data_IF_539275814834
#
_entry.id   IF_539275814834
#
_cell.length_a   1.000
_cell.length_b   1.000
_cell.length_c   1.000
_cell.angle_alpha   90.00
_cell.angle_beta   90.00
_cell.angle_gamma   90.00
#
_symmetry.space_group_name_H-M   'P 1'
#
loop_
_entity.id
_entity.type
_entity.pdbx_description
1 polymer ?
#
# COMPACT_ATOMS: atom_id res chain seq x y z
N UNK A 1 -16.69 23.17 -27.24
CA UNK A 1 -15.32 22.91 -26.16
C UNK A 1 -15.13 21.43 -25.40
N UNK A 2 -14.37 20.70 -25.61
CA UNK A 2 -13.67 19.57 -25.12
C UNK A 2 -13.32 19.18 -23.93
N UNK A 3 -13.27 18.45 -23.45
CA UNK A 3 -13.08 18.38 -21.88
C UNK A 3 -11.76 18.19 -21.81
N UNK A 4 -10.96 17.95 -22.74
CA UNK A 4 -9.09 17.99 -22.32
C UNK A 4 -8.89 18.83 -22.88
N UNK A 5 -9.35 20.30 -23.16
CA UNK A 5 -8.89 22.04 -23.58
C UNK A 5 -9.36 22.77 -22.81
N UNK A 6 -10.31 22.45 -21.60
CA UNK A 6 -10.36 23.07 -20.54
C UNK A 6 -9.33 23.70 -19.67
N UNK A 7 -9.47 24.58 -19.62
CA UNK A 7 -7.78 24.77 -18.94
C UNK A 7 -7.93 24.11 -17.21
N UNK A 8 -9.22 24.24 -16.63
CA UNK A 8 -9.46 23.46 -15.46
C UNK A 8 -9.02 22.13 -15.63
N UNK A 9 -9.64 21.62 -16.66
CA UNK A 9 -9.25 19.71 -16.77
C UNK A 9 -8.00 19.88 -17.03
N UNK A 10 -6.72 20.93 -17.81
CA UNK A 10 -5.41 20.62 -18.15
C UNK A 10 -5.15 20.64 -16.43
N UNK A 11 -5.11 21.60 -15.62
CA UNK A 11 -4.67 21.46 -14.29
C UNK A 11 -5.51 20.24 -13.42
N UNK A 12 -6.41 20.17 -13.27
CA UNK A 12 -6.85 18.86 -12.81
C UNK A 12 -6.60 17.38 -12.72
N UNK A 13 -5.92 17.17 -14.16
CA UNK A 13 -4.87 16.53 -14.70
C UNK A 13 -3.85 15.88 -13.80
N UNK A 14 -2.87 17.30 -13.52
CA UNK A 14 -1.93 16.79 -12.46
C UNK A 14 -2.27 16.51 -10.71
N UNK A 15 -3.56 16.28 -10.76
CA UNK A 15 -3.91 16.11 -9.87
C UNK A 15 -3.42 14.84 -9.58
N UNK A 16 -3.21 13.71 -10.72
CA UNK A 16 -2.74 12.51 -10.81
C UNK A 16 -1.21 11.61 -10.27
N UNK A 17 -0.47 12.85 -11.06
CA UNK A 17 1.12 12.77 -10.09
C UNK A 17 1.30 13.32 -8.78
N UNK A 18 0.87 14.28 -8.75
CA UNK A 18 0.42 14.89 -7.02
C UNK A 18 0.33 13.90 -6.11
N UNK A 19 -0.67 12.91 -6.56
CA UNK A 19 -1.37 12.02 -5.38
C UNK A 19 -0.10 10.89 -5.69
N UNK A 20 0.19 10.68 -6.71
CA UNK A 20 1.03 9.40 -6.81
C UNK A 20 2.67 9.87 -5.98
N UNK A 21 2.84 10.66 -5.97
CA UNK A 21 4.10 11.18 -4.88
C UNK A 21 3.52 11.33 -3.46
N UNK A 22 2.05 11.33 -3.10
CA UNK A 22 2.00 11.42 -1.69
C UNK A 22 1.92 9.89 -1.33
N UNK A 23 1.28 8.98 -2.16
CA UNK A 23 1.40 8.10 -1.93
C UNK A 23 3.20 7.29 -1.81
N UNK A 24 4.21 7.78 -3.09
CA UNK A 24 4.99 7.31 -2.70
C UNK A 24 5.84 8.05 -1.12
N UNK A 25 5.69 8.87 -0.79
CA UNK A 25 5.72 9.55 0.54
C UNK A 25 5.50 8.85 1.31
N UNK A 26 4.34 8.76 1.83
CA UNK A 26 3.60 7.85 2.67
C UNK A 26 3.80 6.56 3.04
N UNK A 27 3.75 5.64 2.00
CA UNK A 27 4.57 3.92 1.67
C UNK A 27 6.08 3.84 1.91
N UNK A 28 6.93 5.12 1.78
CA UNK A 28 8.22 5.23 1.81
C UNK A 28 8.29 5.30 3.57
N UNK A 29 7.69 6.33 3.88
CA UNK A 29 7.72 6.68 5.73
C UNK A 29 7.28 5.04 6.07
N UNK A 30 6.20 4.47 5.82
CA UNK A 30 5.71 3.65 6.43
C UNK A 30 6.75 2.33 6.37
N UNK A 31 7.53 2.14 4.88
CA UNK A 31 8.71 1.13 4.77
C UNK A 31 10.04 1.31 5.51
N UNK A 32 10.11 2.75 5.79
CA UNK A 32 11.16 2.98 6.85
C UNK A 32 10.69 2.61 8.40
N UNK A 33 9.92 2.93 8.70
CA UNK A 33 9.31 2.46 10.54
C UNK A 33 9.39 1.24 10.69
N UNK A 34 8.51 0.24 9.32
CA UNK A 34 8.77 -1.33 8.96
C UNK A 34 10.14 -1.63 9.49
N UNK A 35 11.07 -1.00 8.36
CA UNK A 35 12.80 -1.63 8.88
C UNK A 35 13.19 -1.45 9.91
N UNK A 36 12.90 0.04 10.29
CA UNK A 36 13.42 -0.15 11.80
C UNK A 36 12.88 -1.15 13.14
N UNK A 37 11.07 -1.15 13.03
CA UNK A 37 10.99 -2.56 13.58
C UNK A 37 11.76 -3.41 13.50
N UNK A 38 11.68 -4.12 12.22
CA UNK A 38 12.27 -4.95 11.88
C UNK A 38 14.04 -5.38 12.48
N UNK A 39 14.73 -3.81 12.62
CA UNK A 39 16.04 -4.39 13.10
C UNK A 39 16.07 -3.88 14.93
N UNK A 40 15.14 -3.22 15.30
CA UNK A 40 15.48 -2.85 16.84
C UNK A 40 14.00 -3.32 17.18
N UNK A 41 12.75 -3.78 16.86
CA UNK A 41 11.65 -3.87 17.73
C UNK A 41 12.23 -5.70 18.79
N UNK A 42 11.15 -5.34 19.53
CA UNK A 42 10.90 -6.76 20.64
C UNK A 42 9.70 -7.71 19.46
N UNK A 43 10.56 -8.88 19.79
CA UNK A 43 9.77 -10.17 19.36
C UNK A 43 9.11 -10.62 20.35
N UNK A 44 7.66 -10.88 20.25
CA UNK A 44 6.52 -10.96 21.00
C UNK A 44 5.77 -12.21 20.50
N UNK A 45 5.15 -12.72 20.68
CA UNK A 45 3.64 -14.37 20.24
C UNK A 45 2.62 -12.98 20.43
N UNK A 46 2.34 -13.07 19.28
CA UNK A 46 0.84 -12.55 18.99
C UNK A 46 -0.35 -14.01 18.97
N UNK A 47 -1.01 -13.76 19.69
CA UNK A 47 -2.40 -14.75 19.84
C UNK A 47 -2.61 -14.63 18.02
N UNK A 48 -3.36 -16.05 17.41
CA UNK A 48 -4.40 -15.32 16.11
C UNK A 48 -5.51 -15.00 16.49
N UNK A 49 -6.36 -14.57 16.70
CA UNK A 49 -8.13 -14.28 16.72
C UNK A 49 -8.70 -14.62 15.52
N UNK A 50 -8.32 -14.37 14.76
CA UNK A 50 -9.21 -14.60 13.16
C UNK A 50 -8.47 -14.43 11.97
N UNK A 51 -8.92 -15.07 10.90
CA UNK A 51 -8.23 -15.27 9.56
C UNK A 51 -9.50 -15.03 8.67
N UNK A 52 -8.96 -14.04 8.04
CA UNK A 52 -10.51 -13.76 7.11
C UNK A 52 -9.82 -13.83 5.78
N UNK A 53 -9.15 -14.91 4.55
CA UNK A 53 -9.41 -14.89 3.66
C UNK A 53 -10.30 -14.99 2.50
N UNK A 54 -10.47 -13.81 1.73
CA UNK A 54 -11.64 -13.84 0.89
C UNK A 54 -10.81 -13.98 -0.70
N UNK A 55 -10.76 -15.29 -0.72
CA UNK A 55 -10.80 -16.09 -2.07
C UNK A 55 -10.89 -15.52 -3.15
N UNK A 56 -10.85 -14.41 -3.85
CA UNK A 56 -11.32 -13.71 -4.86
C UNK A 56 -9.67 -13.50 -6.01
N UNK A 57 -9.71 -13.95 -7.41
CA UNK A 57 -8.89 -14.36 -8.13
C UNK A 57 -8.28 -12.71 -8.30
N UNK A 58 -9.22 -11.47 -7.92
CA UNK A 58 -8.94 -10.24 -7.70
C UNK A 58 -8.38 -9.42 -6.51
N UNK A 59 -8.68 -10.09 -5.75
CA UNK A 59 -8.16 -9.42 -4.07
C UNK A 59 -6.82 -10.42 -3.51
N UNK A 60 -5.56 -9.29 -3.49
CA UNK A 60 -4.14 -10.09 -3.20
C UNK A 60 -3.95 -9.80 -1.55
N UNK A 61 -5.32 -9.05 -1.52
CA UNK A 61 -4.45 -9.33 0.40
C UNK A 61 -5.90 -9.72 1.43
N UNK A 62 -6.10 -10.03 2.36
CA UNK A 62 -6.68 -10.55 3.37
C UNK A 62 -6.52 -10.10 4.96
N UNK A 63 -7.12 -10.32 5.92
CA UNK A 63 -6.56 -9.55 7.43
C UNK A 63 -6.62 -10.69 8.12
N UNK A 64 -5.68 -10.85 8.62
CA UNK A 64 -5.62 -11.77 10.45
C UNK A 64 -5.77 -10.81 11.48
N UNK A 65 -7.09 -11.05 12.63
CA UNK A 65 -6.58 -10.33 13.79
C UNK A 65 -5.40 -11.12 14.19
N UNK A 66 -5.20 -10.27 15.08
CA UNK A 66 -3.93 -10.45 16.17
C UNK A 66 -4.33 -9.99 17.74
N UNK A 67 -4.11 -11.12 18.55
CA UNK A 67 -4.31 -10.20 19.85
C UNK A 67 -2.64 -10.19 20.50
N UNK A 68 -2.33 -8.77 21.28
CA UNK A 68 -0.83 -9.17 21.79
C UNK A 68 -0.91 -8.30 22.80
N UNK A 69 0.45 -8.51 23.20
CA UNK A 69 0.24 -6.24 24.68
C UNK A 69 1.80 -5.96 24.02
N UNK A 70 1.38 -4.79 23.53
CA UNK A 70 2.62 -4.04 22.88
C UNK A 70 3.85 -4.13 24.64
N UNK A 71 5.05 -3.80 23.95
CA UNK A 71 6.18 -3.19 24.79
C UNK A 71 5.80 -1.73 25.24
N UNK A 72 6.12 -2.18 26.66
CA UNK A 72 5.75 -0.95 27.36
C UNK A 72 4.19 -1.33 28.03
N UNK A 73 3.22 -1.48 27.40
CA UNK A 73 1.90 -1.61 27.91
C UNK A 73 1.53 -2.64 28.78
N UNK A 74 0.29 -2.37 29.69
CA UNK A 74 0.06 -3.35 30.90
C UNK A 74 -1.21 -4.04 30.00
N UNK A 75 -1.96 -3.51 29.10
CA UNK A 75 -2.53 -4.76 28.81
C UNK A 75 -2.76 -4.92 27.41
N UNK A 76 -3.39 -6.25 27.07
CA UNK A 76 -3.31 -6.64 25.41
C UNK A 76 -4.15 -5.62 24.58
N UNK A 77 -4.11 -5.91 23.76
CA UNK A 77 -4.66 -4.81 22.26
C UNK A 77 -5.18 -5.98 21.05
N UNK A 78 -6.23 -5.81 20.36
CA UNK A 78 -6.46 -6.75 19.30
C UNK A 78 -6.22 -5.56 18.29
N UNK A 79 -6.01 -6.28 16.87
CA UNK A 79 -5.85 -5.53 15.67
C UNK A 79 -6.00 -6.27 14.56
N UNK A 80 -6.72 -6.30 13.82
CA UNK A 80 -6.88 -6.42 12.02
C UNK A 80 -5.87 -6.21 11.33
N UNK A 81 -4.86 -6.96 10.85
CA UNK A 81 -3.70 -6.86 10.08
C UNK A 81 -3.96 -7.22 8.78
N UNK A 82 -3.54 -6.22 8.09
CA UNK A 82 -3.80 -6.48 6.35
C UNK A 82 -2.31 -7.03 5.70
N UNK A 83 -2.38 -8.19 5.21
CA UNK A 83 -1.34 -9.12 5.12
C UNK A 83 -1.64 -9.26 3.33
N UNK A 84 -0.18 -9.37 2.55
CA UNK A 84 -0.42 -10.54 1.09
C UNK A 84 -0.76 -11.57 1.37
N UNK A 85 -1.75 -12.21 0.11
CA UNK A 85 -1.85 -13.59 0.62
C UNK A 85 -1.75 -14.13 0.59
N UNK A 86 -0.05 -14.84 0.11
CA UNK A 86 0.65 -15.53 0.32
C UNK A 86 1.39 -15.80 1.68
N UNK A 87 1.02 -14.81 2.63
CA UNK A 87 1.52 -14.91 3.89
C UNK A 87 0.68 -15.66 4.53
N UNK A 88 -0.91 -14.89 3.99
CA UNK A 88 -2.11 -15.42 5.11
C UNK A 88 -2.22 -16.78 4.74
N UNK A 89 -1.90 -17.73 4.07
CA UNK A 89 -1.84 -18.55 3.63
C UNK A 89 -0.93 -19.81 4.31
N UNK A 90 0.64 -18.93 4.52
CA UNK A 90 1.16 -19.61 5.11
C UNK A 90 0.92 -20.09 6.58
N UNK A 91 0.26 -18.62 7.42
CA UNK A 91 -0.44 -18.97 8.67
C UNK A 91 -1.80 -19.64 8.43
N UNK A 92 -2.73 -19.53 7.28
CA UNK A 92 -3.83 -20.51 7.15
C UNK A 92 -3.21 -22.15 7.18
N UNK A 93 -2.08 -22.86 7.20
CA UNK A 93 -2.16 -23.73 7.31
C UNK A 93 -1.44 -23.78 8.95
N UNK A 94 -0.56 -23.30 9.00
CA UNK A 94 0.02 -23.26 10.72
C UNK A 94 -1.49 -23.74 11.44
N UNK A 95 -2.58 -22.54 11.28
CA UNK A 95 -3.77 -22.26 12.00
C UNK A 95 -4.52 -23.70 12.08
N UNK A 96 -4.64 -24.27 10.84
CA UNK A 96 -5.60 -25.04 10.35
C UNK A 96 -5.01 -26.63 11.15
N UNK A 97 -3.48 -26.40 11.57
CA UNK A 97 -2.78 -27.73 12.11
C UNK A 97 -2.73 -27.44 13.33
N UNK A 98 -3.54 -26.49 14.29
CA UNK A 98 -3.09 -26.09 15.60
C UNK A 98 -4.56 -27.18 16.30
N UNK A 99 -4.14 -27.32 17.11
CA UNK A 99 -5.61 -28.51 17.80
C UNK A 99 -6.26 -27.67 18.27
N UNK A 100 -7.66 -28.48 18.10
CA UNK A 100 -9.13 -27.59 18.77
C UNK A 100 -9.15 -27.32 20.38
N UNK A 101 -9.34 -26.19 20.25
CA UNK A 101 -9.26 -25.48 21.58
C UNK A 101 -7.84 -24.56 21.98
N UNK A 102 -6.75 -25.01 21.21
CA UNK A 102 -5.78 -24.54 21.37
C UNK A 102 -5.18 -23.29 20.38
N UNK A 103 -4.95 -21.90 20.40
CA UNK A 103 -4.59 -20.87 20.27
C UNK A 103 -3.24 -20.74 19.13
N UNK A 104 -3.46 -20.43 18.61
CA UNK A 104 -2.16 -20.37 17.32
C UNK A 104 -1.44 -19.37 17.51
N UNK A 105 0.16 -19.71 18.18
CA UNK A 105 1.19 -18.39 18.41
C UNK A 105 1.34 -17.66 17.55
N UNK A 106 1.56 -16.40 16.70
CA UNK A 106 2.26 -16.43 15.60
C UNK A 106 3.36 -15.14 16.13
N UNK A 107 4.86 -15.26 16.16
CA UNK A 107 5.96 -14.40 16.43
C UNK A 107 6.11 -13.08 15.64
N UNK A 108 5.47 -12.24 16.08
CA UNK A 108 5.54 -10.70 15.83
C UNK A 108 6.91 -9.54 16.05
N UNK A 109 7.25 -8.86 15.52
CA UNK A 109 8.23 -8.07 16.02
C UNK A 109 7.16 -6.75 15.92
N UNK A 110 7.56 -5.75 17.26
CA UNK A 110 6.33 -4.45 17.71
C UNK A 110 7.50 -3.73 18.02
N UNK A 111 7.22 -2.20 18.03
CA UNK A 111 7.80 -1.41 18.66
C UNK A 111 6.92 -0.87 19.27
N UNK A 112 7.31 0.03 20.75
CA UNK A 112 6.73 1.10 21.39
C UNK A 112 5.92 2.54 20.63
N UNK A 113 6.70 2.49 19.87
CA UNK A 113 7.04 3.79 19.00
C UNK A 113 6.62 3.93 17.56
N UNK A 114 5.79 2.76 17.31
CA UNK A 114 4.83 2.93 15.76
C UNK A 114 4.47 1.68 16.12
N UNK A 115 2.94 1.94 15.57
CA UNK A 115 1.86 0.83 14.87
C UNK A 115 2.12 -0.17 14.12
N UNK A 116 3.52 -0.10 13.38
CA UNK A 116 3.74 -1.14 12.65
C UNK A 116 3.92 -2.37 13.40
N UNK A 117 3.72 -3.44 12.89
CA UNK A 117 3.79 -5.05 13.01
C UNK A 117 4.66 -5.80 12.02
N UNK A 118 5.11 -6.10 12.52
CA UNK A 118 6.13 -7.19 11.44
C UNK A 118 6.35 -8.15 11.18
N UNK A 119 6.13 -9.14 10.81
CA UNK A 119 6.07 -11.06 11.14
C UNK A 119 7.36 -11.35 11.55
N UNK A 120 8.01 -11.87 12.44
CA UNK A 120 9.20 -11.91 12.83
C UNK A 120 10.01 -13.16 11.97
N UNK A 121 9.13 -14.20 11.06
CA UNK A 121 9.34 -15.01 9.71
C UNK A 121 9.82 -14.02 8.84
N UNK A 122 9.07 -12.84 8.65
CA UNK A 122 9.36 -12.39 7.09
C UNK A 122 10.00 -10.77 7.37
N UNK A 123 10.88 -10.73 8.06
CA UNK A 123 11.52 -9.42 8.58
C UNK A 123 11.50 -8.39 7.57
N UNK A 124 12.71 -9.02 7.10
CA UNK A 124 12.83 -8.31 5.51
C UNK A 124 12.16 -8.12 4.49
N UNK A 125 11.21 -9.19 4.25
CA UNK A 125 9.95 -9.34 2.94
C UNK A 125 9.39 -8.18 3.31
N UNK A 126 8.68 -7.71 4.48
CA UNK A 126 7.52 -6.70 4.78
C UNK A 126 8.15 -5.67 4.43
N UNK A 127 9.02 -5.04 4.51
CA UNK A 127 9.54 -3.71 4.49
C UNK A 127 10.03 -3.40 2.95
N UNK A 128 10.61 -4.64 2.35
CA UNK A 128 10.92 -4.46 0.56
C UNK A 128 9.84 -4.48 -0.14
N UNK A 129 8.39 -5.02 0.21
CA UNK A 129 7.42 -4.76 -0.15
C UNK A 129 6.89 -3.40 -0.25
N UNK A 130 6.63 -2.87 0.94
CA UNK A 130 6.61 -1.38 0.79
C UNK A 130 7.25 -0.74 0.23
N UNK A 131 8.80 -0.37 0.01
CA UNK A 131 9.51 0.06 -0.60
C UNK A 131 9.46 0.23 -2.15
N UNK A 132 8.99 -1.06 -2.41
CA UNK A 132 8.30 -1.86 -3.92
C UNK A 132 7.33 -0.67 -4.39
N UNK A 133 6.44 -0.89 -3.80
CA UNK A 133 4.93 -0.32 -4.13
C UNK A 133 5.15 1.56 -3.58
N UNK A 134 6.41 1.81 -2.94
CA UNK A 134 6.80 3.19 -2.97
C UNK A 134 7.50 3.66 -4.37
N UNK A 135 8.40 2.37 -4.69
CA UNK A 135 8.75 3.04 -5.89
C UNK A 135 8.00 2.69 -7.61
N UNK A 136 7.23 1.94 -7.38
CA UNK A 136 5.85 2.03 -8.49
C UNK A 136 5.03 3.20 -8.70
N UNK A 137 4.89 3.94 -7.34
CA UNK A 137 4.13 4.76 -7.00
C UNK A 137 4.98 6.36 -7.57
N UNK A 138 6.16 6.49 -7.47
CA UNK A 138 7.08 7.28 -8.04
C UNK A 138 7.57 6.70 -9.32
N UNK A 139 7.69 5.84 -9.95
CA UNK A 139 8.07 5.90 -11.21
C UNK A 139 6.63 5.75 -12.12
N UNK A 140 5.19 5.63 -11.29
CA UNK A 140 3.68 6.09 -11.68
C UNK A 140 3.92 7.68 -11.78
N UNK A 141 4.03 8.35 -11.34
CA UNK A 141 4.20 9.75 -10.70
C UNK A 141 5.20 10.43 -11.78
N UNK A 142 6.24 9.98 -12.29
CA UNK A 142 6.92 10.10 -13.33
C UNK A 142 6.42 10.07 -14.58
N UNK A 143 6.42 8.78 -14.63
CA UNK A 143 5.16 9.14 -16.12
C UNK A 143 3.99 9.44 -16.28
N UNK A 144 3.51 9.77 -15.78
CA UNK A 144 2.34 10.69 -15.66
C UNK A 144 2.58 12.14 -15.76
N UNK A 145 3.68 12.42 -15.12
CA UNK A 145 4.08 13.69 -15.16
C UNK A 145 4.43 13.85 -16.51
N UNK A 146 4.83 13.57 -16.66
CA UNK A 146 6.01 13.59 -18.07
C UNK A 146 4.34 13.61 -19.30
N UNK A 147 3.31 12.90 -19.33
CA UNK A 147 2.34 12.57 -19.94
C UNK A 147 1.70 13.82 -20.11
N UNK A 148 1.23 14.37 -18.49
CA UNK A 148 0.70 15.54 -18.47
C UNK A 148 1.29 16.85 -19.12
N UNK A 149 2.47 16.73 -18.80
CA UNK A 149 3.54 18.46 -18.80
C UNK A 149 3.51 17.93 -20.72
N UNK A 150 3.99 16.89 -21.48
CA UNK A 150 3.67 16.88 -23.14
C UNK A 150 2.92 17.09 -23.36
N UNK A 151 1.54 16.53 -22.51
CA UNK A 151 0.03 17.10 -23.59
C UNK A 151 -0.44 18.70 -23.27
N UNK A 152 0.54 19.31 -21.96
CA UNK A 152 0.23 20.64 -21.80
C UNK A 152 1.01 20.93 -23.25
N UNK A 153 2.39 21.10 -22.94
CA UNK A 153 3.22 21.46 -23.69
C UNK A 153 2.35 21.75 -25.35
N UNK A 154 2.02 20.54 -26.10
CA UNK A 154 1.55 19.97 -27.28
C UNK A 154 0.07 21.12 -27.46
N UNK A 155 -0.84 20.66 -26.25
CA UNK A 155 -1.95 22.01 -26.55
C UNK A 155 -1.09 23.63 -26.75
N UNK A 156 -0.42 24.04 -25.48
CA UNK A 156 0.32 25.51 -25.92
C UNK A 156 0.84 25.83 -27.59
N UNK A 157 1.39 24.32 -28.18
CA UNK A 157 1.89 24.99 -29.27
C UNK A 157 0.88 24.56 -30.26
N UNK A 158 0.19 23.84 -30.14
CA UNK A 158 -0.45 23.43 -31.95
C UNK A 158 -2.35 23.82 -31.13
N UNK A 159 -2.07 24.00 -30.49
CA UNK A 159 -3.77 24.10 -29.93
C UNK A 159 -4.80 22.81 -30.18
N UNK A 160 -6.04 23.05 -29.58
CA UNK A 160 -6.80 21.46 -29.01
C UNK A 160 -7.06 20.90 -30.73
N UNK A 161 -6.50 19.71 -30.86
CA UNK A 161 -6.96 19.26 -32.52
C UNK A 161 -8.42 18.70 -32.13
N UNK A 162 -9.54 19.10 -31.09
CA UNK A 162 -10.39 18.73 -31.45
C UNK A 162 -11.32 20.00 -31.81
N UNK A 163 -10.64 21.20 -32.02
CA UNK A 163 -11.05 22.16 -32.92
C UNK A 163 -10.73 22.55 -34.13
N UNK A 164 -10.33 21.38 -34.82
CA UNK A 164 -9.25 21.56 -36.19
C UNK A 164 -10.28 20.67 -36.95
N UNK A 165 -11.26 19.96 -36.41
CA UNK A 165 -12.44 19.68 -37.37
C UNK A 165 -13.67 20.92 -37.41
N UNK A 166 -13.82 21.75 -37.47
CA UNK A 166 -14.28 23.14 -37.76
C UNK A 166 -14.53 23.96 -38.76
N UNK A 167 -13.56 23.14 -39.67
CA UNK A 167 -13.33 24.13 -40.91
C UNK A 167 -13.73 22.97 -42.61
N UNK A 168 -14.80 22.27 -42.29
CA UNK A 168 -15.21 21.92 -43.22
C UNK A 168 -16.61 22.82 -44.09
N UNK A 169 -16.02 23.78 -44.88
CA UNK A 169 -16.73 24.71 -45.50
C UNK A 169 -17.40 24.25 -46.55
N UNK A 170 -18.75 24.26 -46.34
CA UNK A 170 -19.90 24.22 -47.54
C UNK A 170 -20.27 25.09 -48.19
#
# INVERSE_FOLDING_TARGET
MTFLSNPVAARLLWAIPLLLVVICVATAWAGIQQREVSESGQTIDAEVIGLNLRERSEITTGQVGLRYTPPGAAAPVERDVELPIILLKEIEVDYLATPEGETMRLPIVVSADTDQIVLASHRRGTWLLTFSLAGMALIGAVGSALLVGGWNRFLAREGDPALRTGTATV
#
